data_IF_783888387977
#
_entry.id   IF_783888387977
#
_cell.length_a   1.000
_cell.length_b   1.000
_cell.length_c   1.000
_cell.angle_alpha   90.00
_cell.angle_beta   90.00
_cell.angle_gamma   90.00
#
_symmetry.space_group_name_H-M   'P 1'
#
loop_
_entity.id
_entity.type
_entity.pdbx_description
1 polymer ?
#
# COMPACT_ATOMS: atom_id res chain seq x y z
N UNK A 1 -1.33 14.52 33.12
CA UNK A 1 -1.39 13.23 32.26
C UNK A 1 -1.93 13.96 30.82
N UNK A 2 -1.47 13.31 30.11
CA UNK A 2 -1.72 13.77 28.48
C UNK A 2 -3.24 13.06 28.17
N UNK A 3 -4.10 13.81 28.02
CA UNK A 3 -4.93 13.17 27.71
C UNK A 3 -5.01 11.87 26.18
N UNK A 4 -6.05 10.64 26.80
CA UNK A 4 -5.97 9.52 25.78
C UNK A 4 -7.16 9.85 24.68
N UNK A 5 -6.66 9.67 22.98
CA UNK A 5 -7.24 9.69 22.08
C UNK A 5 -8.14 8.52 22.03
N UNK A 6 -9.49 9.46 22.23
CA UNK A 6 -10.49 8.55 22.37
C UNK A 6 -11.38 6.85 21.45
N UNK A 7 -10.53 7.49 20.17
CA UNK A 7 -10.82 6.40 19.38
C UNK A 7 -9.17 6.05 18.80
N UNK A 8 -8.26 5.48 19.80
CA UNK A 8 -7.36 4.97 19.61
C UNK A 8 -7.52 3.57 19.75
N UNK A 9 -8.42 2.61 20.25
CA UNK A 9 -8.36 1.58 19.91
C UNK A 9 -8.78 1.15 17.79
N UNK A 10 -9.81 1.86 17.46
CA UNK A 10 -10.59 1.92 16.30
C UNK A 10 -9.00 2.68 15.52
N UNK A 11 -8.24 3.58 15.47
CA UNK A 11 -7.12 4.00 14.95
C UNK A 11 -6.23 2.66 14.99
N UNK A 12 -5.94 2.00 15.80
CA UNK A 12 -5.14 0.94 15.89
C UNK A 12 -5.58 -0.11 14.89
N UNK A 13 -6.92 -0.67 14.82
CA UNK A 13 -7.24 -1.54 14.06
C UNK A 13 -7.78 -1.29 12.18
N UNK A 14 -7.76 0.27 11.88
CA UNK A 14 -7.43 0.45 11.08
C UNK A 14 -5.70 0.33 10.46
N UNK A 15 -5.11 0.80 11.36
CA UNK A 15 -3.76 0.54 10.92
C UNK A 15 -3.23 -0.67 10.35
N UNK A 16 -4.03 -1.84 11.55
CA UNK A 16 -4.01 -3.39 10.63
C UNK A 16 -4.76 -3.48 9.71
N UNK A 17 -6.25 -3.04 9.52
CA UNK A 17 -6.71 -3.33 8.22
C UNK A 17 -5.72 -2.80 7.00
N UNK A 18 -5.09 -1.52 7.04
CA UNK A 18 -4.24 -1.24 6.15
C UNK A 18 -2.78 -2.20 5.83
N UNK A 19 -2.05 -2.56 7.28
CA UNK A 19 -1.04 -3.30 7.27
C UNK A 19 -2.01 -4.34 6.09
N UNK A 20 -2.52 -5.61 6.54
CA UNK A 20 -3.70 -6.39 5.83
C UNK A 20 -3.65 -6.24 4.61
N UNK A 21 -4.14 -5.73 3.90
CA UNK A 21 -4.32 -5.27 2.45
C UNK A 21 -3.01 -4.86 1.74
N UNK A 22 -1.90 -3.85 2.15
CA UNK A 22 -0.76 -3.70 1.67
C UNK A 22 -0.43 -5.50 1.51
N UNK A 23 -0.26 -6.52 2.43
CA UNK A 23 0.26 -7.70 2.67
C UNK A 23 -0.58 -8.27 1.15
N UNK A 24 -1.77 -8.32 1.34
CA UNK A 24 -2.55 -8.88 -0.03
C UNK A 24 -2.24 -8.18 -1.27
N UNK A 25 -1.94 -6.95 -1.37
CA UNK A 25 -1.69 -6.28 -2.88
C UNK A 25 -0.13 -6.56 -3.05
N UNK A 26 0.90 -6.87 -2.41
CA UNK A 26 1.99 -7.04 -2.58
C UNK A 26 2.39 -8.59 -2.72
N UNK A 27 1.52 -9.68 -2.33
CA UNK A 27 1.31 -11.15 -3.12
C UNK A 27 0.73 -11.16 -3.88
N UNK A 28 -0.51 -10.63 -4.54
CA UNK A 28 -1.06 -10.65 -6.20
C UNK A 28 0.35 -9.42 -6.91
N UNK A 29 0.98 -8.72 -6.78
CA UNK A 29 1.89 -7.87 -7.63
C UNK A 29 3.35 -9.05 -7.51
N UNK A 30 3.67 -9.95 -6.69
CA UNK A 30 4.31 -11.21 -6.71
C UNK A 30 3.68 -11.87 -7.69
N UNK A 31 2.33 -12.87 -7.72
CA UNK A 31 1.99 -14.18 -8.33
C UNK A 31 2.12 -13.09 -9.87
N UNK A 32 1.44 -11.51 -9.82
CA UNK A 32 1.57 -11.16 -11.42
C UNK A 32 3.11 -11.10 -11.99
N UNK A 33 4.15 -10.48 -11.25
CA UNK A 33 5.67 -11.21 -11.78
C UNK A 33 5.66 -12.07 -12.08
N UNK A 34 5.73 -12.97 -10.85
CA UNK A 34 5.96 -14.83 -11.61
C UNK A 34 5.44 -14.98 -13.22
N UNK A 35 3.89 -15.34 -13.30
CA UNK A 35 3.02 -15.04 -14.48
C UNK A 35 3.29 -14.25 -15.25
N UNK A 36 4.12 -13.14 -15.41
CA UNK A 36 4.41 -12.50 -16.61
C UNK A 36 5.99 -13.30 -17.07
N UNK A 37 7.19 -13.39 -15.95
CA UNK A 37 8.07 -14.13 -16.18
C UNK A 37 7.93 -15.66 -16.77
N UNK A 38 6.84 -16.47 -16.85
CA UNK A 38 6.43 -17.89 -16.75
C UNK A 38 5.85 -17.41 -18.63
N UNK A 39 4.91 -16.18 -19.31
CA UNK A 39 4.77 -16.47 -20.12
C UNK A 39 6.14 -15.70 -21.27
N UNK A 40 6.95 -15.04 -20.56
CA UNK A 40 8.17 -14.34 -21.55
C UNK A 40 8.91 -16.05 -21.66
N UNK A 41 9.22 -16.84 -20.44
CA UNK A 41 9.75 -17.99 -21.08
C UNK A 41 9.40 -19.03 -22.01
N UNK A 42 7.87 -18.82 -22.15
CA UNK A 42 7.02 -19.47 -23.34
C UNK A 42 7.58 -18.92 -24.55
N UNK A 43 7.10 -17.88 -24.46
CA UNK A 43 7.29 -16.72 -26.11
C UNK A 43 8.79 -17.57 -26.24
N UNK A 44 10.07 -16.90 -25.31
CA UNK A 44 11.45 -17.46 -25.59
C UNK A 44 11.84 -18.79 -26.48
N UNK A 45 10.84 -19.46 -25.67
CA UNK A 45 10.80 -21.32 -26.08
C UNK A 45 10.30 -21.47 -27.26
N UNK A 46 9.14 -20.91 -27.94
CA UNK A 46 8.36 -20.92 -29.21
C UNK A 46 9.62 -20.05 -30.05
N UNK A 47 9.99 -18.62 -30.00
CA UNK A 47 11.01 -18.46 -30.82
C UNK A 47 12.59 -18.78 -31.10
N UNK A 48 12.79 -19.70 -29.93
CA UNK A 48 13.98 -20.40 -30.13
C UNK A 48 13.98 -21.64 -31.11
N UNK A 49 12.42 -22.10 -30.82
CA UNK A 49 12.38 -23.52 -31.96
C UNK A 49 11.68 -22.65 -32.83
N UNK A 50 11.48 -21.36 -33.47
CA UNK A 50 11.51 -21.32 -34.82
C UNK A 50 12.65 -21.11 -35.46
N UNK A 51 13.39 -20.60 -34.75
CA UNK A 51 14.50 -20.16 -35.39
C UNK A 51 15.61 -21.52 -36.05
N UNK A 52 15.99 -22.28 -34.71
CA UNK A 52 15.95 -23.38 -34.99
C UNK A 52 15.16 -24.73 -35.52
N UNK A 53 13.93 -24.19 -36.53
CA UNK A 53 13.10 -25.05 -37.50
C UNK A 53 13.99 -24.40 -38.89
N UNK A 54 14.13 -23.12 -38.72
CA UNK A 54 14.46 -22.00 -39.84
C UNK A 54 15.78 -22.74 -40.44
N UNK A 55 16.52 -22.44 -39.90
CA UNK A 55 18.03 -23.02 -39.55
C UNK A 55 18.02 -24.49 -40.68
N UNK A 56 17.61 -25.30 -39.88
CA UNK A 56 17.63 -26.65 -39.80
C UNK A 56 16.87 -26.69 -41.82
N UNK A 57 16.02 -25.78 -41.94
CA UNK A 57 14.82 -26.25 -43.41
C UNK A 57 16.15 -25.39 -44.68
N UNK A 58 16.67 -24.03 -43.91
CA UNK A 58 17.96 -23.70 -44.75
C UNK A 58 18.86 -24.56 -44.58
N UNK A 59 19.57 -25.40 -44.27
CA UNK A 59 20.56 -26.39 -43.81
C UNK A 59 20.64 -27.77 -44.92
N UNK A 60 19.85 -28.63 -44.53
CA UNK A 60 19.87 -30.28 -44.79
C UNK A 60 18.91 -30.52 -45.33
N UNK A 61 17.78 -29.71 -45.29
CA UNK A 61 16.20 -29.91 -45.60
C UNK A 61 15.78 -31.23 -44.11
N UNK A 62 14.43 -30.49 -43.65
CA UNK A 62 14.02 -31.30 -42.59
C UNK A 62 13.40 -32.27 -42.89
N UNK A 63 13.45 -33.70 -42.13
CA UNK A 63 12.60 -35.05 -42.36
C UNK A 63 11.15 -34.48 -41.86
N UNK A 64 10.15 -35.22 -43.04
CA UNK A 64 8.59 -34.89 -42.98
C UNK A 64 9.20 -35.66 -41.29
N UNK A 65 8.74 -36.26 -40.60
CA UNK A 65 8.43 -36.59 -39.06
C UNK A 65 8.80 -35.77 -38.57
N UNK A 66 10.33 -35.04 -38.38
CA UNK A 66 11.07 -33.79 -37.89
C UNK A 66 9.86 -32.58 -37.89
N UNK A 67 9.68 -32.40 -39.53
CA UNK A 67 8.28 -31.34 -39.19
C UNK A 67 6.77 -31.33 -38.57
N UNK A 68 6.58 -32.74 -38.60
CA UNK A 68 5.58 -33.00 -37.95
C UNK A 68 5.85 -32.53 -36.16
N UNK A 69 6.93 -32.79 -35.65
CA UNK A 69 6.78 -32.51 -34.47
C UNK A 69 7.24 -31.40 -33.73
N UNK A 70 7.74 -30.15 -34.89
CA UNK A 70 7.55 -29.03 -34.23
C UNK A 70 6.57 -28.43 -34.68
N UNK A 71 5.62 -28.81 -35.81
CA UNK A 71 4.29 -28.60 -35.92
C UNK A 71 3.16 -28.30 -34.38
N UNK A 72 3.47 -29.96 -34.15
CA UNK A 72 2.95 -30.36 -32.78
C UNK A 72 3.12 -29.50 -31.60
N UNK A 73 5.11 -29.22 -31.26
CA UNK A 73 5.30 -28.44 -30.59
C UNK A 73 4.78 -27.42 -30.51
N UNK A 74 4.25 -26.53 -31.64
CA UNK A 74 4.25 -24.99 -31.78
C UNK A 74 2.31 -24.90 -31.25
N UNK A 75 1.79 -25.81 -31.83
CA UNK A 75 0.33 -25.96 -31.84
C UNK A 75 0.62 -26.15 -30.12
N UNK A 76 1.00 -26.89 -29.58
CA UNK A 76 1.10 -27.12 -27.48
C UNK A 76 1.19 -25.64 -27.25
N UNK A 77 2.71 -25.26 -27.46
CA UNK A 77 3.31 -24.11 -27.12
C UNK A 77 1.82 -22.67 -27.39
N UNK A 78 1.78 -22.61 -28.16
CA UNK A 78 0.59 -21.41 -28.37
C UNK A 78 -0.17 -21.67 -27.66
N UNK A 79 -0.79 -22.80 -27.44
CA UNK A 79 -2.28 -23.25 -26.45
C UNK A 79 -1.70 -22.80 -25.12
N UNK A 80 -0.58 -23.02 -24.63
CA UNK A 80 0.07 -22.77 -23.26
C UNK A 80 0.34 -21.07 -22.86
N UNK A 81 0.93 -20.63 -24.59
CA UNK A 81 0.91 -19.18 -24.00
C UNK A 81 -0.71 -18.36 -24.26
N UNK A 82 -1.61 -19.00 -24.58
CA UNK A 82 -2.64 -18.32 -24.96
C UNK A 82 -3.56 -18.61 -23.30
N UNK A 83 -3.64 -20.07 -22.42
CA UNK A 83 -3.57 -20.36 -21.45
C UNK A 83 -3.21 -19.39 -20.39
N UNK A 84 -1.59 -19.00 -20.72
CA UNK A 84 -0.81 -18.52 -19.67
C UNK A 84 -1.22 -16.64 -19.82
N UNK A 85 -1.59 -16.13 -20.76
CA UNK A 85 -2.26 -15.05 -21.16
C UNK A 85 -3.41 -14.37 -20.38
N UNK A 86 -4.60 -15.95 -20.39
CA UNK A 86 -5.81 -15.76 -20.19
C UNK A 86 -5.17 -15.59 -18.47
N UNK A 87 -4.84 -16.60 -17.70
CA UNK A 87 -4.05 -16.67 -15.85
C UNK A 87 -3.67 -15.11 -15.94
N UNK A 88 -2.70 -14.44 -16.72
CA UNK A 88 -1.96 -13.36 -16.56
C UNK A 88 -3.12 -12.21 -16.62
N UNK A 89 -4.26 -11.97 -17.55
CA UNK A 89 -5.40 -10.92 -17.02
C UNK A 89 -6.21 -11.14 -15.83
N UNK A 90 -6.80 -12.29 -15.48
CA UNK A 90 -7.08 -12.55 -14.32
C UNK A 90 -6.38 -12.10 -12.77
N UNK A 91 -5.07 -12.22 -13.07
CA UNK A 91 -3.86 -11.94 -11.84
C UNK A 91 -4.21 -10.15 -11.99
N UNK A 92 -3.92 -9.73 -13.08
CA UNK A 92 -3.64 -8.25 -13.18
C UNK A 92 -5.38 -7.96 -13.24
N UNK A 93 -6.41 -7.91 -12.83
CA UNK A 93 -7.58 -7.77 -12.87
C UNK A 93 -7.89 -7.87 -11.24
N UNK A 94 -7.47 -9.11 -10.29
CA UNK A 94 -6.96 -8.88 -8.79
C UNK A 94 -6.24 -8.00 -8.59
N UNK A 95 -4.64 -7.51 -9.15
CA UNK A 95 -3.91 -6.87 -8.86
C UNK A 95 -4.50 -5.26 -8.48
N UNK A 96 -5.91 -4.78 -9.57
CA UNK A 96 -6.29 -3.79 -9.63
C UNK A 96 -7.31 -3.66 -8.89
N UNK A 97 -8.20 -4.51 -8.53
CA UNK A 97 -9.27 -4.67 -7.38
C UNK A 97 -8.34 -4.55 -6.10
N UNK A 98 -6.73 -5.07 -5.79
CA UNK A 98 -6.23 -5.61 -4.51
C UNK A 98 -5.75 -3.77 -4.47
N UNK A 99 -5.05 -3.09 -5.10
CA UNK A 99 -4.80 -1.86 -5.60
C UNK A 99 -5.62 -0.64 -5.19
N UNK A 100 -6.91 -0.79 -5.06
CA UNK A 100 -8.04 0.17 -4.69
C UNK A 100 -8.43 -0.11 -3.52
N UNK A 101 -8.72 -1.47 -3.22
CA UNK A 101 -9.00 -2.05 -1.67
C UNK A 101 -7.54 -1.38 -0.60
N UNK A 102 -6.51 -1.56 -0.93
CA UNK A 102 -5.68 -1.07 -0.23
C UNK A 102 -5.41 0.55 0.02
N UNK A 103 -6.28 1.19 -1.49
CA UNK A 103 -5.81 2.74 -1.14
C UNK A 103 -7.39 3.26 -0.29
N UNK A 104 -8.29 2.11 -0.50
CA UNK A 104 -9.58 3.19 0.45
C UNK A 104 -9.61 2.48 2.09
N UNK A 105 -8.34 1.19 1.89
CA UNK A 105 -8.01 1.57 3.82
C UNK A 105 -7.18 2.30 4.13
N UNK A 106 -6.20 2.70 3.16
CA UNK A 106 -5.63 4.34 3.75
C UNK A 106 -6.10 5.12 4.03
N UNK A 107 -7.04 5.81 3.02
CA UNK A 107 -7.91 6.74 3.02
C UNK A 107 -8.79 6.59 4.62
N UNK A 108 -9.33 5.40 4.17
CA UNK A 108 -9.87 5.59 6.18
C UNK A 108 -9.23 5.70 7.43
N UNK A 109 -7.86 5.18 6.99
CA UNK A 109 -7.41 5.32 8.43
C UNK A 109 -6.65 7.50 8.55
N UNK A 110 -6.46 7.41 7.18
CA UNK A 110 -5.81 8.74 7.37
C UNK A 110 -7.73 9.93 7.99
N UNK A 111 -8.23 9.65 7.71
CA UNK A 111 -9.44 10.19 8.69
C UNK A 111 -9.17 9.90 10.08
N UNK A 112 -9.36 9.07 10.64
CA UNK A 112 -8.34 8.62 12.25
C UNK A 112 -7.70 9.67 12.51
N UNK A 113 -6.41 9.37 11.68
CA UNK A 113 -5.29 10.24 12.04
C UNK A 113 -5.72 11.92 11.97
N UNK A 114 -5.86 12.32 11.39
CA UNK A 114 -6.47 13.94 11.38
C UNK A 114 -7.36 14.46 12.48
N UNK A 115 -8.21 13.26 13.03
CA UNK A 115 -9.35 13.23 13.91
C UNK A 115 -8.22 13.63 15.55
N UNK A 116 -7.13 12.29 15.39
CA UNK A 116 -6.49 12.60 16.34
C UNK A 116 -5.42 13.40 16.03
N UNK A 117 -5.21 14.32 15.49
CA UNK A 117 -4.17 15.02 15.48
C UNK A 117 -5.34 16.68 15.43
N UNK A 118 -6.18 16.74 15.33
CA UNK A 118 -7.18 17.97 16.06
C UNK A 118 -7.67 17.77 17.28
N UNK A 119 -7.62 16.70 18.11
CA UNK A 119 -8.04 16.16 19.25
C UNK A 119 -6.76 16.69 20.03
N UNK A 120 -5.72 16.31 19.52
CA UNK A 120 -4.38 16.54 20.10
C UNK A 120 -4.25 18.10 20.34
N UNK A 121 -4.40 19.20 19.52
CA UNK A 121 -4.26 20.76 19.11
C UNK A 121 -4.89 21.20 19.93
N UNK A 122 -6.78 20.54 20.28
CA UNK A 122 -7.51 21.12 21.20
C UNK A 122 -7.12 20.84 22.62
N UNK A 123 -6.79 19.66 23.50
CA UNK A 123 -6.22 19.08 24.87
C UNK A 123 -5.12 20.19 24.79
N UNK A 124 -4.32 20.79 23.40
CA UNK A 124 -3.18 21.48 23.87
C UNK A 124 -3.73 23.02 24.52
N UNK A 125 -4.34 23.68 23.17
CA UNK A 125 -5.11 24.78 23.87
C UNK A 125 -5.55 25.04 25.03
N UNK A 126 -6.26 24.25 24.90
CA UNK A 126 -7.13 24.09 26.67
C UNK A 126 -5.97 24.14 27.99
N UNK A 127 -4.66 23.01 27.68
CA UNK A 127 -3.88 23.60 29.04
C UNK A 127 -3.41 24.58 28.70
N UNK A 128 -2.88 25.14 27.69
CA UNK A 128 -2.25 26.68 27.63
C UNK A 128 -3.39 27.06 28.10
N UNK A 129 -4.93 27.50 28.22
CA UNK A 129 -5.66 28.35 28.31
C UNK A 129 -5.55 28.66 30.09
N UNK A 130 -5.97 26.90 30.69
CA UNK A 130 -5.63 26.91 32.20
C UNK A 130 -4.49 27.19 32.95
N UNK A 131 -3.12 27.53 31.87
CA UNK A 131 -1.91 27.71 32.55
C UNK A 131 -2.23 29.23 32.81
N UNK A 132 -2.46 29.76 31.47
CA UNK A 132 -2.27 31.41 31.51
C UNK A 132 -3.50 31.85 32.64
N UNK A 133 -4.57 31.45 32.44
CA UNK A 133 -5.64 32.03 34.25
C UNK A 133 -4.94 30.96 35.45
N UNK A 134 -4.43 30.66 35.59
CA UNK A 134 -3.23 29.75 36.52
C UNK A 134 -2.19 31.55 37.11
N UNK A 135 -1.46 31.52 35.83
CA UNK A 135 -0.48 32.63 36.31
C UNK A 135 -1.27 34.08 36.05
N UNK A 136 -2.39 34.24 35.63
CA UNK A 136 -2.85 35.69 36.25
C UNK A 136 -3.33 35.33 37.52
N UNK A 137 -3.65 34.44 37.67
CA UNK A 137 -4.52 34.09 39.22
C UNK A 137 -3.05 34.40 40.31
N UNK A 138 -2.40 34.16 39.98
CA UNK A 138 -0.67 34.08 40.98
C UNK A 138 -0.64 35.64 40.92
N UNK A 139 -0.40 35.97 39.68
CA UNK A 139 -0.14 37.65 39.28
C UNK A 139 -0.97 38.07 39.85
N UNK A 140 -2.53 38.51 40.37
CA UNK A 140 -3.11 39.03 40.88
C UNK A 140 -3.47 39.05 42.57
N UNK A 141 -2.51 37.92 42.61
CA UNK A 141 -2.61 37.65 44.31
C UNK A 141 -1.54 38.43 44.95
N UNK A 142 -0.46 38.15 44.28
CA UNK A 142 0.90 38.62 44.28
C UNK A 142 0.41 40.30 44.51
N UNK A 143 0.24 41.01 43.33
CA UNK A 143 -0.26 42.20 43.38
C UNK A 143 -1.14 42.77 44.75
N UNK A 144 -1.97 41.91 44.45
CA UNK A 144 -2.96 42.71 45.90
C UNK A 144 -2.62 42.30 47.21
N UNK A 145 -1.37 41.69 47.35
CA UNK A 145 -0.90 41.12 48.47
C UNK A 145 0.15 42.15 48.42
N UNK A 146 1.19 42.68 47.36
CA UNK A 146 1.76 43.78 47.40
C UNK A 146 1.22 45.34 47.95
N UNK A 147 -0.28 45.61 47.21
CA UNK A 147 -0.59 47.20 47.77
C UNK A 147 -1.43 47.40 48.84
N UNK A 148 -1.62 45.80 49.68
CA UNK A 148 -2.34 45.63 50.80
C UNK A 148 -0.84 46.01 52.15
N UNK A 149 -0.10 45.33 51.65
CA UNK A 149 1.32 46.11 52.17
C UNK A 149 1.56 47.63 52.64
N UNK A 150 1.24 48.28 51.65
CA UNK A 150 1.57 49.53 51.34
C UNK A 150 0.19 51.04 51.98
N UNK A 151 0.80 51.17 53.06
CA UNK A 151 0.31 52.42 53.80
C UNK A 151 -0.62 53.60 52.91
N UNK A 152 -1.42 53.69 52.98
CA UNK A 152 -1.94 54.90 51.80
C UNK A 152 -1.54 55.98 53.68
N UNK A 153 -0.69 57.03 52.81
CA UNK A 153 -0.55 58.35 53.38
C UNK A 153 1.10 57.84 54.60
N UNK A 154 1.79 58.23 53.98
CA UNK A 154 2.74 59.51 55.02
C UNK A 154 3.57 59.96 54.00
#
# INVERSE_FOLDING_TARGET
>A
MARKFPLDAVLRLRKMEEQSKMKEFASFERVRARETEQLHSLERHLDAARTDLSERIVGEGLPSQKAQMYLAFFGAQTSRIRYQQDLLRKVEAEVRRKRVEMAMSIARRKIYDRLKERFLEAVERELNRREGLRVDDIVSVRFFARTKGRPAGA
#
